data_IF_260053483165
#
_entry.id   IF_260053483165
#
_cell.length_a   1.000
_cell.length_b   1.000
_cell.length_c   1.000
_cell.angle_alpha   90.00
_cell.angle_beta   90.00
_cell.angle_gamma   90.00
#
_symmetry.space_group_name_H-M   'P 1'
#
loop_
_entity.id
_entity.type
_entity.pdbx_description
1 polymer ?
#
# COMPACT_ATOMS: atom_id res chain seq x y z
N UNK A 1 12.77 -23.13 9.66
CA UNK A 1 13.52 -22.11 9.35
C UNK A 1 11.67 -21.30 8.33
N UNK A 2 11.75 -20.65 8.52
CA UNK A 2 10.48 -19.44 8.20
C UNK A 2 10.78 -18.87 6.94
N UNK A 3 10.30 -19.00 6.01
CA UNK A 3 10.51 -18.27 4.37
C UNK A 3 9.90 -16.95 4.57
N UNK A 4 10.26 -16.17 4.75
CA UNK A 4 9.60 -14.56 4.83
C UNK A 4 10.17 -14.22 2.87
N UNK A 5 9.09 -13.97 2.85
CA UNK A 5 8.86 -13.33 1.33
C UNK A 5 9.43 -11.47 1.55
N UNK A 6 10.16 -10.82 0.78
CA UNK A 6 10.89 -9.42 0.59
C UNK A 6 9.26 -9.03 0.49
N UNK A 7 9.23 -7.82 0.93
CA UNK A 7 8.31 -7.10 0.93
C UNK A 7 9.12 -6.22 -0.25
N UNK A 8 8.36 -5.62 -1.26
CA UNK A 8 8.60 -4.84 -2.19
C UNK A 8 7.97 -3.60 -1.45
N UNK A 9 9.02 -2.70 -0.72
CA UNK A 9 8.85 -1.39 -0.21
C UNK A 9 8.93 -0.13 -1.53
N UNK A 10 7.76 -0.57 -2.21
CA UNK A 10 7.66 0.76 -2.84
C UNK A 10 7.04 1.87 -1.78
N UNK A 11 7.45 3.04 -2.12
CA UNK A 11 7.05 4.25 -1.28
C UNK A 11 5.89 4.48 -1.15
N UNK A 12 5.33 3.98 0.06
CA UNK A 12 4.16 4.27 0.90
C UNK A 12 4.10 5.14 1.82
N UNK A 13 2.92 6.18 1.30
CA UNK A 13 2.67 7.07 2.89
C UNK A 13 1.99 6.32 3.64
N UNK A 14 2.64 6.89 4.90
CA UNK A 14 1.86 6.52 5.60
C UNK A 14 1.29 7.26 6.95
N UNK A 15 0.11 7.28 7.53
CA UNK A 15 0.13 8.29 8.66
C UNK A 15 -0.71 7.08 9.70
N UNK A 16 -0.22 7.26 11.31
CA UNK A 16 -0.78 6.49 11.72
C UNK A 16 -1.94 6.52 12.45
N UNK A 17 -2.64 6.07 13.54
CA UNK A 17 -3.92 6.22 13.74
C UNK A 17 -4.60 5.05 14.44
N UNK A 18 -5.66 5.17 15.36
CA UNK A 18 -6.36 3.88 16.08
C UNK A 18 -6.90 3.21 15.19
N UNK A 19 -7.66 3.56 14.10
CA UNK A 19 -8.10 2.91 12.24
C UNK A 19 -7.24 2.83 11.80
N UNK A 20 -6.75 2.17 10.36
CA UNK A 20 -5.59 2.59 9.37
C UNK A 20 -6.61 1.82 8.34
N UNK A 21 -6.89 2.84 7.06
CA UNK A 21 -7.29 2.16 5.69
C UNK A 21 -6.07 2.27 4.91
N UNK A 22 -6.09 1.13 4.24
CA UNK A 22 -5.22 1.17 3.39
C UNK A 22 -5.47 1.22 1.81
N UNK A 23 -5.19 2.39 1.44
CA UNK A 23 -5.83 2.61 -0.16
C UNK A 23 -4.79 2.62 -1.60
N UNK A 24 -5.12 2.28 -2.25
CA UNK A 24 -3.92 1.80 -3.28
C UNK A 24 -4.71 2.49 -4.81
N UNK A 25 -4.13 3.54 -4.88
CA UNK A 25 -4.12 4.24 -6.53
C UNK A 25 -3.40 4.09 -7.20
N UNK A 26 -3.62 4.31 -8.66
CA UNK A 26 -2.64 4.46 -9.64
C UNK A 26 -1.88 6.21 -9.16
N UNK A 27 -0.69 6.33 -8.81
CA UNK A 27 -0.03 7.37 -9.08
C UNK A 27 1.00 7.99 -10.39
N UNK A 28 1.43 6.59 -10.49
CA UNK A 28 2.63 6.48 -11.88
C UNK A 28 1.27 5.93 -12.71
N UNK A 29 1.93 6.36 -13.90
CA UNK A 29 1.20 5.71 -15.24
C UNK A 29 2.09 4.55 -16.19
N UNK A 30 3.39 4.79 -15.69
CA UNK A 30 4.28 3.84 -16.38
C UNK A 30 5.03 2.80 -15.54
N UNK A 31 5.28 1.88 -15.17
CA UNK A 31 5.67 0.75 -14.81
C UNK A 31 7.10 0.33 -15.91
N UNK A 32 8.21 -0.23 -15.41
CA UNK A 32 9.02 -0.79 -16.20
C UNK A 32 9.50 -2.04 -15.25
N UNK A 33 9.12 -2.87 -15.60
CA UNK A 33 9.77 -4.16 -15.52
C UNK A 33 10.99 -4.55 -15.55
N UNK A 34 12.29 -4.73 -15.09
CA UNK A 34 13.81 -5.10 -14.66
C UNK A 34 13.58 -6.79 -15.87
N UNK A 35 14.28 -7.00 -17.04
CA UNK A 35 14.21 -8.11 -17.63
C UNK A 35 14.85 -8.80 -16.39
N UNK A 36 13.73 -10.58 -16.17
CA UNK A 36 13.92 -11.22 -15.67
C UNK A 36 14.41 -12.81 -16.02
N UNK A 37 15.72 -12.86 -15.70
CA UNK A 37 16.52 -14.35 -16.52
C UNK A 37 16.08 -15.19 -15.57
N UNK A 38 15.58 -15.49 -14.61
CA UNK A 38 15.30 -16.62 -13.54
C UNK A 38 17.08 -16.97 -12.65
N UNK A 39 17.62 -16.90 -12.78
CA UNK A 39 19.61 -16.81 -12.45
C UNK A 39 19.89 -16.36 -11.48
N UNK A 40 18.92 -15.08 -10.82
CA UNK A 40 19.40 -14.39 -9.66
C UNK A 40 17.81 -13.47 -9.36
N UNK A 41 17.48 -13.06 -8.25
CA UNK A 41 16.94 -12.26 -7.85
C UNK A 41 16.55 -11.04 -8.76
N UNK A 42 15.31 -10.92 -8.83
CA UNK A 42 14.60 -10.31 -9.66
C UNK A 42 14.14 -8.50 -9.01
N UNK A 43 15.15 -7.96 -9.94
CA UNK A 43 15.05 -6.42 -10.06
C UNK A 43 13.39 -5.88 -9.37
N UNK A 44 13.39 -4.52 -8.60
CA UNK A 44 12.24 -4.33 -8.14
C UNK A 44 11.47 -3.59 -9.28
N UNK A 45 10.15 -3.29 -9.36
CA UNK A 45 9.54 -2.85 -10.52
C UNK A 45 9.80 -1.14 -10.04
N UNK A 46 9.74 -0.34 -11.64
CA UNK A 46 9.89 1.01 -11.38
C UNK A 46 8.96 1.62 -11.69
N UNK A 47 8.26 2.49 -10.97
CA UNK A 47 7.80 3.58 -11.03
C UNK A 47 7.75 5.20 -11.70
N UNK A 48 7.20 5.47 -12.61
CA UNK A 48 7.39 6.59 -13.58
C UNK A 48 6.07 7.21 -14.12
N UNK A 49 6.18 8.30 -14.07
CA UNK A 49 5.22 9.52 -15.11
C UNK A 49 3.98 9.42 -14.40
N UNK A 50 4.33 10.54 -13.08
CA UNK A 50 3.13 10.98 -12.12
C UNK A 50 2.42 11.59 -13.23
N UNK A 51 0.70 11.48 -12.72
CA UNK A 51 0.47 12.79 -13.07
C UNK A 51 -0.80 13.14 -12.52
N UNK A 52 -1.29 14.41 -12.33
CA UNK A 52 -1.62 15.39 -11.59
C UNK A 52 -3.21 14.92 -11.80
N UNK A 53 -3.80 14.30 -12.81
CA UNK A 53 -5.67 13.95 -12.57
C UNK A 53 -5.31 12.46 -11.41
N UNK A 54 -4.32 11.97 -11.52
CA UNK A 54 -3.81 10.68 -10.24
C UNK A 54 -3.91 10.95 -9.35
N UNK A 55 -2.76 12.34 -9.03
CA UNK A 55 -2.84 12.63 -7.76
C UNK A 55 -3.75 13.35 -7.12
N UNK A 56 -5.05 13.90 -7.82
CA UNK A 56 -6.10 14.43 -7.34
C UNK A 56 -6.79 12.99 -6.17
N UNK A 57 -6.89 12.11 -6.85
CA UNK A 57 -7.53 11.53 -6.50
C UNK A 57 -6.79 10.68 -4.74
N UNK A 58 -5.60 11.00 -4.73
CA UNK A 58 -4.82 10.96 -3.64
C UNK A 58 -4.53 11.93 -2.59
N UNK A 59 -5.10 13.30 -3.21
CA UNK A 59 -5.17 14.26 -1.84
C UNK A 59 -6.69 14.13 -1.84
N UNK A 60 -7.67 13.85 -2.54
CA UNK A 60 -9.15 14.10 -1.88
C UNK A 60 -9.14 12.99 -1.01
N UNK A 61 -8.49 11.63 -1.01
CA UNK A 61 -8.44 10.75 -0.11
C UNK A 61 -8.01 11.49 1.77
N UNK A 62 -7.01 12.01 1.46
CA UNK A 62 -5.97 12.56 2.35
C UNK A 62 -6.64 13.72 3.34
N UNK A 63 -7.60 14.36 2.42
CA UNK A 63 -8.48 15.43 2.47
C UNK A 63 -9.44 14.77 3.19
N UNK A 64 -10.28 13.90 2.75
CA UNK A 64 -11.56 13.08 3.49
C UNK A 64 -11.06 12.62 4.78
N UNK A 65 -9.92 11.80 4.97
CA UNK A 65 -9.47 11.69 6.65
C UNK A 65 -9.10 12.23 7.20
N UNK A 66 -9.06 13.81 7.02
CA UNK A 66 -8.55 15.11 7.76
C UNK A 66 -9.56 15.60 8.23
N UNK A 67 -11.08 15.81 7.41
CA UNK A 67 -11.91 16.20 7.57
C UNK A 67 -12.77 15.40 8.68
N UNK A 68 -12.66 14.24 8.33
CA UNK A 68 -13.20 12.70 9.58
C UNK A 68 -12.89 12.83 10.87
N UNK A 69 -11.05 13.37 10.77
CA UNK A 69 -10.64 13.19 12.17
C UNK A 69 -10.92 14.66 12.80
N UNK A 70 -11.32 15.45 11.82
CA UNK A 70 -11.67 16.55 12.38
C UNK A 70 -12.99 17.21 13.20
N UNK A 71 -13.76 15.93 12.77
CA UNK A 71 -15.26 15.86 12.88
C UNK A 71 -15.56 15.37 14.36
N UNK A 72 -16.09 15.42 15.16
CA UNK A 72 -16.10 15.15 16.80
C UNK A 72 -17.68 14.03 16.71
N UNK A 73 -18.22 14.25 15.37
CA UNK A 73 -19.46 13.09 15.37
C UNK A 73 -19.24 11.96 14.39
N UNK A 74 -18.72 11.73 13.38
CA UNK A 74 -18.56 10.98 12.76
C UNK A 74 -17.44 9.52 13.99
N UNK A 75 -16.31 10.12 14.03
CA UNK A 75 -15.47 9.18 15.06
C UNK A 75 -14.70 9.47 16.22
N UNK A 76 -15.83 9.74 17.07
CA UNK A 76 -15.58 10.22 18.29
C UNK A 76 -14.43 9.85 18.67
N UNK A 77 -13.27 10.62 19.73
CA UNK A 77 -12.02 10.09 19.89
C UNK A 77 -11.30 8.73 19.45
N UNK A 78 -11.53 8.38 18.01
CA UNK A 78 -11.07 7.84 17.23
C UNK A 78 -10.05 8.42 15.81
N UNK A 79 -9.02 8.21 15.74
CA UNK A 79 -8.16 8.77 14.87
C UNK A 79 -8.15 8.00 13.90
N UNK A 80 -8.27 8.18 12.29
CA UNK A 80 -8.12 7.97 11.29
C UNK A 80 -6.66 7.83 10.96
N UNK A 81 -5.96 6.83 10.50
CA UNK A 81 -4.82 7.11 9.56
C UNK A 81 -5.18 6.15 8.71
N UNK A 82 -3.77 6.02 7.73
CA UNK A 82 -3.66 5.68 6.21
C UNK A 82 -2.70 4.98 6.10
N UNK A 83 -2.09 4.11 5.20
CA UNK A 83 -1.44 3.24 4.21
C UNK A 83 -1.70 3.54 2.51
N UNK A 84 -1.11 4.25 1.84
CA UNK A 84 -1.46 4.68 0.88
C UNK A 84 0.32 3.90 -0.02
N UNK A 85 -0.74 3.23 -1.04
CA UNK A 85 0.12 2.63 -1.90
C UNK A 85 0.11 2.83 -3.78
N UNK A 86 0.83 3.24 -4.25
CA UNK A 86 1.02 3.38 -6.02
C UNK A 86 1.14 1.87 -6.36
N UNK A 87 -0.04 2.03 -7.14
CA UNK A 87 -0.38 0.43 -7.90
C UNK A 87 0.83 0.63 -9.20
N UNK A 88 0.95 1.72 -9.59
CA UNK A 88 1.82 1.80 -11.16
C UNK A 88 0.88 1.46 -12.23
N UNK A 89 -0.48 1.32 -12.68
CA UNK A 89 -1.00 0.63 -13.01
C UNK A 89 -0.81 -0.99 -13.39
N UNK A 90 -0.04 -1.72 -12.39
CA UNK A 90 0.13 -3.03 -12.45
C UNK A 90 -0.60 -3.59 -11.34
N UNK A 91 -1.79 -4.79 -12.10
CA UNK A 91 -2.25 -5.67 -11.20
C UNK A 91 -1.39 -6.27 -9.78
N UNK A 92 -0.38 -6.90 -10.68
CA UNK A 92 0.51 -7.46 -9.50
C UNK A 92 1.16 -7.00 -9.23
N UNK A 93 1.64 -5.67 -8.80
CA UNK A 93 1.81 -4.92 -7.64
C UNK A 93 1.01 -4.53 -6.73
N UNK A 94 -0.24 -4.09 -7.55
CA UNK A 94 -1.43 -3.92 -6.56
C UNK A 94 -1.97 -4.82 -5.37
N UNK A 95 -2.02 -6.22 -6.45
CA UNK A 95 -2.22 -7.48 -5.27
C UNK A 95 -1.33 -7.73 -4.36
N UNK A 96 0.54 -7.93 -5.09
CA UNK A 96 1.44 -7.83 -3.59
C UNK A 96 1.13 -6.70 -2.85
N UNK A 97 0.52 -5.61 -2.75
CA UNK A 97 0.55 -4.38 -1.45
C UNK A 97 -0.43 -4.78 -0.93
N UNK A 98 -1.60 -5.30 -1.17
CA UNK A 98 -2.95 -5.49 -1.02
C UNK A 98 -3.09 -6.50 -0.32
N UNK A 99 -2.35 -7.83 -0.48
CA UNK A 99 -2.14 -8.87 0.15
C UNK A 99 -1.10 -8.65 1.70
N UNK A 100 0.41 -7.84 1.37
CA UNK A 100 0.82 -6.89 2.18
C UNK A 100 0.21 -6.04 3.73
N UNK A 101 -0.64 -5.60 3.53
CA UNK A 101 -1.41 -4.60 3.90
C UNK A 101 -2.23 -5.32 5.02
N UNK A 102 -3.24 -6.63 4.11
CA UNK A 102 -3.81 -7.48 4.98
C UNK A 102 -2.86 -8.32 5.84
N UNK A 103 -1.90 -8.68 5.59
CA UNK A 103 -0.93 -9.99 6.39
C UNK A 103 -1.04 -9.31 7.41
N UNK A 104 -1.18 -8.35 8.15
CA UNK A 104 -0.77 -7.39 9.34
C UNK A 104 0.18 -7.26 9.83
N UNK A 105 0.90 -7.75 9.03
CA UNK A 105 2.38 -7.36 9.34
C UNK A 105 3.50 -6.61 7.97
N UNK A 106 4.09 -5.94 8.48
CA UNK A 106 5.29 -5.14 7.09
C UNK A 106 6.20 -6.48 6.60
N UNK A 107 5.47 -7.47 6.59
CA UNK A 107 6.20 -8.72 6.28
C UNK A 107 5.29 -9.94 5.62
N UNK A 108 4.87 -10.35 4.29
CA UNK A 108 4.69 -11.66 4.31
C UNK A 108 5.39 -12.78 4.50
N UNK A 109 4.38 -13.72 5.76
CA UNK A 109 4.81 -14.83 5.53
C UNK A 109 4.00 -15.76 4.53
N UNK A 110 4.29 -16.33 3.89
CA UNK A 110 3.47 -17.69 3.11
C UNK A 110 3.12 -18.59 3.97
N UNK A 111 2.67 -19.08 4.46
CA UNK A 111 2.27 -20.18 5.53
C UNK A 111 1.41 -20.02 7.18
N UNK A 112 1.24 -18.57 7.33
CA UNK A 112 0.32 -18.51 8.64
C UNK A 112 -1.00 -18.08 8.65
N UNK A 113 -1.98 -19.25 9.22
CA UNK A 113 -2.79 -18.93 9.92
C UNK A 113 -2.95 -18.18 10.92
N UNK A 114 -3.72 -16.89 10.99
CA UNK A 114 -4.33 -16.23 12.63
C UNK A 114 -5.42 -16.59 12.98
N UNK A 115 -6.15 -18.05 13.05
CA UNK A 115 -6.93 -17.91 14.05
C UNK A 115 -6.59 -19.64 14.84
N UNK A 116 -6.24 -19.65 16.10
CA UNK A 116 -6.44 -20.48 16.76
C UNK A 116 -5.72 -20.52 18.11
N UNK A 117 -6.83 -20.03 19.43
CA UNK A 117 -6.92 -20.47 20.83
C UNK A 117 -5.71 -18.96 21.39
#
# INVERSE_FOLDING_TARGET
SACALRTQTYTSDVKPGHLIIAAFFQLSEIYTMPLVDFTSEPREMVCSAPTLINYRHYMAFVFAIEEINRSSWILPNITLGYQIFDSCSSNHKCLSDALGAISGKQQNVPNFSCWGN
#
